data_IF_765591713934
#
_entry.id   IF_765591713934
#
_cell.length_a   1.000
_cell.length_b   1.000
_cell.length_c   1.000
_cell.angle_alpha   90.00
_cell.angle_beta   90.00
_cell.angle_gamma   90.00
#
_symmetry.space_group_name_H-M   'P 1'
#
loop_
_entity.id
_entity.type
_entity.pdbx_description
1 polymer ?
#
# COMPACT_ATOMS: atom_id res chain seq x y z
N UNK A 1 -5.84 10.20 4.77
CA UNK A 1 -4.60 10.17 3.41
C UNK A 1 -4.42 11.38 2.41
N UNK A 2 -3.67 11.96 2.81
CA UNK A 2 -3.04 13.11 1.78
C UNK A 2 -1.99 13.28 0.65
N UNK A 3 -1.68 13.88 -0.49
CA UNK A 3 -0.79 13.98 -1.01
C UNK A 3 0.53 14.04 -0.59
N UNK A 4 1.41 13.92 -1.00
CA UNK A 4 2.77 13.79 -0.13
C UNK A 4 2.70 13.42 1.70
N UNK A 5 1.97 12.88 1.88
CA UNK A 5 1.73 12.36 3.35
C UNK A 5 2.88 11.23 3.31
N UNK A 6 3.24 11.01 4.60
CA UNK A 6 4.40 10.23 4.73
C UNK A 6 4.14 8.63 5.33
N UNK A 7 4.76 7.62 4.56
CA UNK A 7 4.04 6.17 4.73
C UNK A 7 5.07 4.91 5.04
N UNK A 8 5.20 4.92 6.18
CA UNK A 8 6.32 3.62 6.70
C UNK A 8 5.89 2.52 5.69
N UNK A 9 6.75 1.69 5.08
CA UNK A 9 6.36 0.54 4.54
C UNK A 9 7.29 -0.64 5.00
N UNK A 10 7.08 -1.67 5.35
CA UNK A 10 7.80 -2.76 6.14
C UNK A 10 7.32 -3.97 4.83
N UNK A 11 8.40 -4.71 4.60
CA UNK A 11 8.62 -6.06 3.72
C UNK A 11 8.68 -7.53 4.16
N UNK A 12 7.65 -8.43 4.21
CA UNK A 12 8.17 -9.57 4.78
C UNK A 12 9.43 -10.45 4.64
N UNK A 13 10.08 -9.89 3.58
CA UNK A 13 11.32 -10.30 3.01
C UNK A 13 12.26 -9.91 4.32
N UNK A 14 11.98 -8.72 4.75
CA UNK A 14 12.96 -7.76 5.49
C UNK A 14 12.37 -7.08 6.93
N UNK A 15 11.83 -8.31 7.54
CA UNK A 15 11.62 -7.84 8.88
C UNK A 15 11.93 -7.00 9.81
N UNK A 16 11.93 -6.05 10.10
CA UNK A 16 12.52 -5.44 10.83
C UNK A 16 13.36 -4.07 10.53
N UNK A 17 12.74 -3.81 8.99
CA UNK A 17 13.40 -2.91 8.01
C UNK A 17 11.94 -2.33 7.72
N UNK A 18 11.86 -0.64 7.99
CA UNK A 18 11.14 0.23 8.14
C UNK A 18 11.68 1.32 6.71
N UNK A 19 10.97 0.93 5.61
CA UNK A 19 11.55 2.18 4.04
C UNK A 19 10.29 3.17 4.23
N UNK A 20 10.91 4.44 4.39
CA UNK A 20 9.67 5.67 4.44
C UNK A 20 9.65 5.98 2.80
N UNK A 21 8.57 6.17 2.49
CA UNK A 21 8.27 6.99 1.19
C UNK A 21 6.56 7.87 1.76
N UNK A 22 6.66 8.36 0.33
CA UNK A 22 5.88 9.81 -0.08
C UNK A 22 4.58 8.89 -0.79
N UNK A 23 3.58 9.23 -0.21
CA UNK A 23 2.13 9.18 -1.30
C UNK A 23 2.31 10.83 -2.41
N UNK A 24 2.87 9.98 -3.97
CA UNK A 24 2.56 10.47 -5.35
C UNK A 24 1.04 10.67 -6.05
N UNK A 25 0.56 9.53 -5.29
CA UNK A 25 -0.78 9.65 -6.21
C UNK A 25 -2.15 8.61 -5.49
N UNK A 26 -3.40 9.75 -5.38
CA UNK A 26 -4.42 8.10 -5.00
C UNK A 26 -5.00 8.65 -6.16
N UNK A 27 -5.77 7.19 -6.82
CA UNK A 27 -6.90 7.14 -8.03
C UNK A 27 -7.73 7.70 -6.91
N UNK A 28 -8.77 8.65 -7.55
CA UNK A 28 -9.85 9.44 -7.36
C UNK A 28 -11.12 8.16 -8.03
N UNK A 29 -11.06 6.64 -8.48
CA UNK A 29 -11.40 5.90 -8.94
C UNK A 29 -11.56 4.45 -7.76
N UNK A 30 -12.97 4.57 -7.44
CA UNK A 30 -12.44 3.48 -6.49
C UNK A 30 -12.72 1.77 -7.41
N UNK A 31 -11.87 0.85 -7.11
CA UNK A 31 -12.07 -0.30 -7.53
C UNK A 31 -12.65 -1.27 -6.90
N UNK A 32 -13.06 -1.99 -7.53
CA UNK A 32 -14.02 -3.12 -6.78
C UNK A 32 -12.66 -4.34 -6.41
N UNK A 33 -12.95 -4.67 -5.46
CA UNK A 33 -11.86 -5.89 -5.06
C UNK A 33 -13.35 -7.23 -5.06
N UNK A 34 -13.65 -7.86 -5.47
CA UNK A 34 -14.52 -9.46 -5.51
C UNK A 34 -13.75 -9.81 -4.80
N UNK A 35 -14.01 -9.88 -3.11
CA UNK A 35 -13.33 -11.28 -2.70
C UNK A 35 -14.21 -12.55 -2.94
N UNK A 36 -14.34 -13.45 -3.05
CA UNK A 36 -15.13 -14.58 -3.44
C UNK A 36 -15.52 -14.77 -1.84
N UNK A 37 -16.44 -13.92 -0.94
CA UNK A 37 -16.85 -15.16 0.27
C UNK A 37 -18.58 -15.25 0.23
N UNK A 38 -18.71 -16.52 0.79
CA UNK A 38 -19.82 -17.18 0.63
C UNK A 38 -20.98 -16.60 1.77
N UNK A 39 -20.47 -15.35 2.17
CA UNK A 39 -21.77 -14.68 2.92
C UNK A 39 -22.37 -13.74 2.60
N UNK A 40 -23.30 -13.23 2.58
CA UNK A 40 -24.21 -12.31 1.90
C UNK A 40 -23.60 -10.90 2.30
N UNK A 41 -23.20 -10.60 3.61
CA UNK A 41 -22.80 -9.18 4.44
C UNK A 41 -21.75 -8.81 3.63
N UNK A 42 -20.73 -9.39 2.94
CA UNK A 42 -19.60 -9.02 2.90
C UNK A 42 -19.25 -8.21 1.25
N UNK A 43 -20.30 -7.45 0.92
CA UNK A 43 -20.24 -6.77 -0.03
C UNK A 43 -20.01 -5.25 0.15
N UNK A 44 -19.29 -5.18 -0.71
CA UNK A 44 -18.15 -3.42 -1.14
C UNK A 44 -17.46 -3.56 -0.40
N UNK A 45 -16.26 -3.67 -0.51
CA UNK A 45 -14.91 -2.81 0.23
C UNK A 45 -14.36 -2.33 -0.93
N UNK A 46 -14.62 -0.70 -1.03
CA UNK A 46 -14.01 -0.14 -2.20
C UNK A 46 -12.82 0.03 -1.65
N UNK A 47 -12.11 -0.25 -2.63
CA UNK A 47 -10.34 0.52 -2.50
C UNK A 47 -10.35 1.30 -3.63
N UNK A 48 -9.19 2.41 -3.14
CA UNK A 48 -8.57 3.06 -3.74
C UNK A 48 -7.12 2.51 -4.33
N UNK A 49 -6.56 2.72 -5.40
CA UNK A 49 -5.10 2.30 -5.72
C UNK A 49 -4.43 4.13 -4.83
N UNK A 50 -3.37 3.72 -4.36
CA UNK A 50 -2.25 4.46 -4.16
C UNK A 50 -1.34 4.49 -4.72
N UNK A 51 -0.68 5.52 -5.24
CA UNK A 51 1.47 4.99 -5.53
C UNK A 51 2.11 5.65 -4.41
N UNK A 52 3.32 5.12 -4.04
CA UNK A 52 3.73 5.85 -2.66
C UNK A 52 5.14 5.64 -3.49
N UNK A 53 6.28 6.94 -3.60
CA UNK A 53 7.39 6.73 -4.34
C UNK A 53 8.05 6.43 -2.91
N UNK A 54 8.97 5.65 -2.55
CA UNK A 54 10.03 5.31 -2.27
C UNK A 54 11.23 4.97 -2.68
N UNK A 55 12.27 5.75 -1.92
CA UNK A 55 13.67 5.46 -1.99
C UNK A 55 14.17 4.11 -1.55
N UNK A 56 14.89 3.31 -2.48
CA UNK A 56 14.91 2.34 -2.61
C UNK A 56 16.84 2.52 -2.77
N UNK A 57 17.75 2.83 -2.54
CA UNK A 57 18.95 3.45 -2.65
C UNK A 57 20.18 2.12 -2.84
N UNK A 58 19.69 0.99 -1.61
CA UNK A 58 20.03 -0.20 -1.41
C UNK A 58 20.15 -1.50 -2.68
N UNK A 59 18.59 -0.97 -3.33
CA UNK A 59 18.31 -1.88 -4.18
C UNK A 59 17.61 -3.40 -3.68
N UNK A 60 16.82 -2.95 -2.29
CA UNK A 60 16.91 -4.09 -1.68
C UNK A 60 15.37 -4.36 -1.92
N UNK A 61 14.16 -3.07 -2.21
CA UNK A 61 12.94 -3.76 -2.66
C UNK A 61 12.79 -4.11 -4.22
N UNK A 62 12.30 -5.13 -4.67
CA UNK A 62 12.23 -5.63 -5.87
C UNK A 62 10.67 -5.71 -6.26
N UNK A 63 10.19 -5.41 -7.38
CA UNK A 63 8.87 -5.43 -8.04
C UNK A 63 8.84 -7.05 -7.73
N UNK A 64 7.22 -7.20 -7.09
CA UNK A 64 6.42 -8.09 -6.85
C UNK A 64 6.80 -8.84 -5.31
N UNK A 65 7.86 -7.87 -4.80
CA UNK A 65 7.22 -8.57 -2.90
C UNK A 65 6.17 -7.69 -2.45
N UNK A 66 5.47 -8.32 -1.66
CA UNK A 66 4.28 -7.95 -0.55
C UNK A 66 5.09 -7.21 0.21
N UNK A 67 4.16 -6.25 0.34
CA UNK A 67 4.22 -5.08 1.26
C UNK A 67 3.20 -4.25 2.02
N UNK A 68 3.62 -4.53 2.94
CA UNK A 68 2.73 -3.81 4.42
C UNK A 68 3.14 -1.99 4.37
N UNK A 69 2.01 -1.18 4.49
CA UNK A 69 2.56 0.34 4.39
C UNK A 69 1.38 0.88 5.02
N UNK A 70 2.19 1.42 6.39
CA UNK A 70 1.38 2.21 7.29
C UNK A 70 1.55 3.25 7.07
N UNK A 71 0.31 4.43 7.19
CA UNK A 71 0.37 6.16 6.91
C UNK A 71 0.98 6.35 8.59
N UNK A 72 2.20 7.43 8.62
CA UNK A 72 2.84 8.21 9.50
C UNK A 72 1.78 9.23 9.87
N UNK A 73 1.41 9.54 11.04
CA UNK A 73 0.28 10.89 11.90
C UNK A 73 1.60 11.91 11.40
#
# INVERSE_FOLDING_TARGET
MKLGQEVAITVDSFPGEEFIGSVIHISEQAEFTPRNVQTVDSRKSTVYAVEIQVSNPEGKLKPGMPADAVVVE
#
